data_IF_687643214581
#
_entry.id   IF_687643214581
#
_cell.length_a   1.000
_cell.length_b   1.000
_cell.length_c   1.000
_cell.angle_alpha   90.00
_cell.angle_beta   90.00
_cell.angle_gamma   90.00
#
_symmetry.space_group_name_H-M   'P 1'
#
loop_
_entity.id
_entity.type
_entity.pdbx_description
1 polymer ?
#
# COMPACT_ATOMS: atom_id res chain seq x y z
N UNK A 1 15.79 15.64 24.02
CA UNK A 1 14.67 15.51 25.03
C UNK A 1 13.25 15.09 23.69
N UNK A 2 12.66 14.28 24.76
CA UNK A 2 11.20 13.57 24.05
C UNK A 2 10.09 14.73 23.92
N UNK A 3 10.34 14.81 22.22
CA UNK A 3 9.07 16.05 22.07
C UNK A 3 7.77 15.96 22.18
N UNK A 4 7.20 14.48 22.32
CA UNK A 4 5.64 14.10 21.95
C UNK A 4 5.31 14.21 23.30
N UNK A 5 5.97 13.77 24.68
CA UNK A 5 5.61 14.08 26.10
C UNK A 5 4.37 15.01 25.97
N UNK A 6 3.10 14.36 26.52
CA UNK A 6 1.88 15.60 27.22
C UNK A 6 1.61 16.32 25.41
N UNK A 7 1.69 15.75 24.47
CA UNK A 7 1.05 16.03 23.31
C UNK A 7 -0.05 15.24 22.94
N UNK A 8 -0.76 15.89 22.13
CA UNK A 8 -1.87 15.32 21.69
C UNK A 8 -1.46 15.19 20.02
N UNK A 9 -1.22 13.71 19.43
CA UNK A 9 -0.89 13.38 18.33
C UNK A 9 -2.59 12.99 17.17
N UNK A 10 -2.66 13.75 16.03
CA UNK A 10 -3.32 13.34 15.06
C UNK A 10 -2.88 12.49 14.28
N UNK A 11 -3.38 11.35 13.82
CA UNK A 11 -2.99 10.58 12.73
C UNK A 11 -3.46 10.36 11.79
N UNK A 12 -2.95 10.82 10.30
CA UNK A 12 -3.00 10.52 9.31
C UNK A 12 -3.04 9.37 8.60
N UNK A 13 -4.14 8.85 7.80
CA UNK A 13 -4.10 7.28 6.89
C UNK A 13 -2.78 6.74 6.90
N UNK A 14 -1.82 7.59 6.19
CA UNK A 14 -0.51 7.01 5.62
C UNK A 14 0.28 6.25 6.50
N UNK A 15 0.50 6.93 7.79
CA UNK A 15 0.76 7.23 9.44
C UNK A 15 0.86 5.56 10.12
N UNK A 16 -0.71 4.80 10.36
CA UNK A 16 -1.33 4.38 10.58
C UNK A 16 -0.97 3.02 9.50
N UNK A 17 -1.45 3.74 7.96
CA UNK A 17 -0.93 2.10 7.58
C UNK A 17 0.72 1.52 7.16
N UNK A 18 1.18 2.29 7.57
CA UNK A 18 3.41 2.41 7.87
C UNK A 18 3.35 2.35 9.01
N UNK A 19 2.81 2.64 10.17
CA UNK A 19 3.40 2.15 11.45
C UNK A 19 1.73 2.00 12.13
N UNK A 20 1.55 0.66 12.51
CA UNK A 20 0.43 0.35 12.87
C UNK A 20 0.49 0.44 14.78
N UNK A 21 1.71 0.03 14.98
CA UNK A 21 2.09 0.16 16.34
C UNK A 21 2.00 1.40 17.13
N UNK A 22 1.80 2.65 16.29
CA UNK A 22 1.42 3.92 16.74
C UNK A 22 0.25 3.56 18.05
N UNK A 23 -0.85 2.58 17.70
CA UNK A 23 -2.05 2.46 17.88
C UNK A 23 -2.22 1.77 19.31
N UNK A 24 -1.10 1.66 20.03
CA UNK A 24 -0.54 1.01 21.79
C UNK A 24 -1.25 1.74 22.45
N UNK A 25 -1.51 1.74 23.31
CA UNK A 25 -2.35 2.43 24.43
C UNK A 25 -0.87 3.52 25.16
N UNK A 26 -0.77 4.68 24.80
CA UNK A 26 0.54 5.36 26.03
C UNK A 26 0.00 6.31 26.52
N UNK A 27 0.15 5.94 28.27
CA UNK A 27 0.34 7.34 28.97
C UNK A 27 0.74 8.43 28.97
N UNK A 28 2.13 8.82 27.69
CA UNK A 28 2.79 9.64 27.68
C UNK A 28 2.40 11.05 26.89
N UNK A 29 1.21 10.61 25.81
CA UNK A 29 0.63 11.12 24.86
C UNK A 29 -0.62 10.65 24.50
N UNK A 30 -1.51 11.70 23.92
CA UNK A 30 -2.87 11.10 23.34
C UNK A 30 -3.02 10.98 22.38
N UNK A 31 -3.34 9.98 21.11
CA UNK A 31 -3.99 9.89 20.12
C UNK A 31 -4.81 10.33 19.32
N UNK A 32 -5.50 10.72 18.79
CA UNK A 32 -6.77 11.02 17.93
C UNK A 32 -6.36 10.56 16.39
N UNK A 33 -7.72 9.83 16.12
CA UNK A 33 -7.73 9.05 14.34
C UNK A 33 -9.43 10.17 13.70
N UNK A 34 -9.55 11.02 13.38
CA UNK A 34 -9.72 11.84 12.75
C UNK A 34 -10.83 10.49 11.69
N UNK A 35 -12.23 10.85 12.05
CA UNK A 35 -13.48 10.07 11.18
C UNK A 35 -13.37 9.57 9.80
N UNK A 36 -12.54 11.11 9.05
CA UNK A 36 -12.52 10.43 7.73
C UNK A 36 -11.22 9.56 7.17
N UNK A 37 -10.23 9.24 8.29
CA UNK A 37 -9.34 8.62 7.85
C UNK A 37 -9.54 7.11 8.25
N UNK A 38 -11.05 6.94 9.32
CA UNK A 38 -11.32 5.79 9.63
C UNK A 38 -12.33 5.18 8.66
N UNK A 39 -13.27 5.71 7.82
CA UNK A 39 -13.78 5.57 6.58
C UNK A 39 -12.93 5.31 5.49
N UNK A 40 -11.76 6.10 5.33
CA UNK A 40 -10.92 5.41 4.44
C UNK A 40 -10.13 4.32 4.11
N UNK A 41 -9.84 3.65 5.85
CA UNK A 41 -9.24 2.72 6.53
C UNK A 41 -10.33 1.57 6.15
N UNK A 42 -11.43 1.55 6.33
CA UNK A 42 -12.64 0.92 5.99
C UNK A 42 -13.20 0.47 4.55
N UNK A 43 -12.70 1.33 3.79
CA UNK A 43 -12.82 1.13 2.34
C UNK A 43 -11.96 0.28 1.57
N UNK A 44 -10.84 0.39 2.43
CA UNK A 44 -9.47 -0.10 1.89
C UNK A 44 -9.60 -1.39 2.41
N UNK A 45 -10.16 -1.88 3.23
CA UNK A 45 -10.49 -3.04 4.03
C UNK A 45 -10.78 -4.40 2.67
N UNK A 46 -11.62 -3.81 2.26
CA UNK A 46 -12.36 -4.52 0.78
C UNK A 46 -11.26 -5.34 0.18
N UNK A 47 -10.03 -4.12 0.09
CA UNK A 47 -9.01 -4.51 -1.49
C UNK A 47 -7.78 -5.40 -0.77
N UNK A 48 -8.03 -6.22 0.34
CA UNK A 48 -7.32 -7.65 0.73
C UNK A 48 -7.22 -7.82 2.10
N UNK A 49 -6.60 -8.54 2.50
CA UNK A 49 -6.40 -9.96 4.07
C UNK A 49 -5.74 -9.01 4.71
N UNK A 50 -4.85 -7.82 3.92
CA UNK A 50 -3.53 -6.93 5.03
C UNK A 50 -4.74 -6.02 5.44
N UNK A 51 -5.16 -5.53 4.59
CA UNK A 51 -6.54 -4.23 5.23
C UNK A 51 -7.62 -4.76 5.94
N UNK A 52 -8.06 -5.53 5.63
CA UNK A 52 -9.17 -6.44 6.64
C UNK A 52 -8.28 -6.36 8.18
N UNK A 53 -7.42 -7.01 8.24
CA UNK A 53 -6.42 -7.05 9.74
C UNK A 53 -5.87 -5.61 9.97
N UNK A 54 -5.61 -4.68 9.32
CA UNK A 54 -5.00 -3.33 9.46
C UNK A 54 -6.68 -2.65 9.83
N UNK A 55 -7.47 -2.67 9.51
CA UNK A 55 -9.03 -2.28 10.31
C UNK A 55 -9.26 -2.79 11.36
N UNK A 56 -9.58 -3.97 11.39
CA UNK A 56 -9.27 -4.95 13.03
C UNK A 56 -8.84 -4.49 14.48
N UNK A 57 -7.44 -4.49 13.70
CA UNK A 57 -6.59 -3.61 14.57
C UNK A 57 -7.32 -1.80 14.78
N UNK A 58 -7.17 -1.45 14.16
CA UNK A 58 -7.66 0.32 14.27
C UNK A 58 -9.34 0.07 15.21
N UNK A 59 -10.21 -0.76 14.88
CA UNK A 59 -11.36 -0.75 15.80
C UNK A 59 -11.06 -1.49 17.08
N UNK A 60 -10.36 -2.71 17.35
CA UNK A 60 -9.70 -2.85 18.38
C UNK A 60 -9.20 -2.11 19.38
N UNK A 61 -8.09 -0.66 18.65
CA UNK A 61 -7.86 0.30 19.35
C UNK A 61 -8.97 1.49 19.83
N UNK A 62 -9.99 1.53 19.22
CA UNK A 62 -10.71 2.23 19.57
C UNK A 62 -12.09 1.78 20.54
N UNK A 63 -12.21 0.31 20.34
CA UNK A 63 -13.23 -0.28 20.96
C UNK A 63 -12.56 -0.07 22.71
N UNK A 64 -11.41 -0.02 22.96
CA UNK A 64 -10.47 -0.12 24.06
C UNK A 64 -10.33 1.38 24.34
N UNK A 65 -10.30 2.06 23.65
CA UNK A 65 -10.28 3.70 24.24
C UNK A 65 -8.43 4.14 24.08
N UNK A 66 -7.90 3.16 23.39
CA UNK A 66 -6.80 3.28 23.14
C UNK A 66 -6.19 4.55 22.40
N UNK A 67 -7.07 4.92 21.33
CA UNK A 67 -7.04 6.10 20.45
C UNK A 67 -8.94 6.87 20.54
N UNK A 68 -8.76 8.11 20.38
CA UNK A 68 -9.69 8.72 19.94
C UNK A 68 -10.40 9.20 18.72
N UNK A 69 -11.72 8.44 18.66
CA UNK A 69 -12.27 9.22 17.10
C UNK A 69 -12.80 10.40 17.31
N UNK A 70 -12.31 11.78 16.52
CA UNK A 70 -12.73 13.00 16.30
C UNK A 70 -13.53 13.12 15.14
N UNK A 71 -15.29 13.27 15.28
CA UNK A 71 -15.84 13.40 14.40
C UNK A 71 -15.51 15.00 13.69
N UNK A 72 -15.89 14.70 12.21
CA UNK A 72 -16.07 15.75 11.82
C UNK A 72 -17.42 16.09 11.54
N UNK A 73 -17.46 17.89 11.73
CA UNK A 73 -18.71 18.42 11.43
C UNK A 73 -18.83 19.28 10.92
N UNK A 74 -20.10 18.63 9.51
CA UNK A 74 -19.91 19.68 8.05
C UNK A 74 -20.49 21.27 8.40
N UNK A 75 -20.78 21.33 9.71
CA UNK A 75 -21.11 22.90 10.33
C UNK A 75 -20.36 23.82 10.27
N UNK A 76 -18.81 23.49 10.64
CA UNK A 76 -17.68 24.11 10.68
C UNK A 76 -17.45 24.30 9.28
N UNK A 77 -17.55 24.08 7.98
CA UNK A 77 -16.88 23.99 6.79
C UNK A 77 -16.91 25.71 5.72
N UNK A 78 -17.28 26.41 6.49
CA UNK A 78 -16.72 27.98 6.36
C UNK A 78 -15.42 28.08 5.70
N UNK A 79 -14.60 27.16 5.89
CA UNK A 79 -13.10 27.55 5.19
C UNK A 79 -12.79 26.42 3.78
N UNK A 80 -13.76 25.33 3.52
CA UNK A 80 -13.63 25.20 2.33
C UNK A 80 -13.92 25.66 1.21
N UNK A 81 -14.55 26.88 1.41
CA UNK A 81 -14.69 28.10 0.13
C UNK A 81 -13.42 28.98 -0.33
N UNK A 82 -12.36 28.42 0.42
CA UNK A 82 -11.35 29.58 0.29
C UNK A 82 -10.25 28.62 -0.64
N UNK A 83 -10.40 27.71 -0.54
CA UNK A 83 -8.85 26.63 -1.70
C UNK A 83 -9.34 26.00 -2.50
N UNK A 84 -9.19 26.75 -3.70
CA UNK A 84 -9.67 26.57 -4.79
C UNK A 84 -8.05 26.47 -5.39
N UNK A 85 -7.10 24.92 -5.05
CA UNK A 85 -6.03 24.89 -5.67
C UNK A 85 -5.62 23.63 -6.87
N UNK A 86 -5.58 24.07 -7.82
CA UNK A 86 -5.39 22.76 -8.75
C UNK A 86 -4.50 21.63 -8.58
N UNK A 87 -3.90 22.20 -7.30
CA UNK A 87 -2.59 21.37 -6.42
C UNK A 87 -2.76 21.46 -4.70
N UNK A 88 -4.36 21.54 -4.38
CA UNK A 88 -4.45 21.73 -3.57
C UNK A 88 -4.38 20.62 -2.14
N UNK A 89 -4.98 20.35 -0.86
CA UNK A 89 -5.66 19.43 -0.45
C UNK A 89 -6.82 18.90 -0.53
N UNK A 90 -6.31 17.32 -0.56
CA UNK A 90 -7.73 17.00 -1.21
C UNK A 90 -8.93 17.01 0.25
N UNK A 91 -9.92 16.48 -0.12
CA UNK A 91 -10.49 17.00 0.84
C UNK A 91 -10.58 15.72 1.88
N UNK A 92 -9.88 15.09 1.96
CA UNK A 92 -9.64 14.02 3.38
C UNK A 92 -8.65 15.14 4.03
N UNK A 93 -7.55 15.57 3.68
CA UNK A 93 -6.45 16.56 4.54
C UNK A 93 -6.91 17.62 4.70
N UNK A 94 -8.46 18.43 4.32
CA UNK A 94 -8.87 19.34 4.41
C UNK A 94 -9.51 19.32 5.95
N UNK A 95 -10.10 18.23 5.70
CA UNK A 95 -11.06 17.84 7.20
C UNK A 95 -9.93 17.18 8.05
N UNK A 96 -9.08 17.07 7.85
CA UNK A 96 -7.93 16.75 8.80
C UNK A 96 -7.18 17.97 9.48
N UNK A 97 -6.92 18.57 8.56
CA UNK A 97 -6.58 20.13 8.92
C UNK A 97 -7.74 20.92 10.07
N UNK A 98 -9.10 21.10 9.28
CA UNK A 98 -9.94 21.85 10.15
C UNK A 98 -9.77 21.12 11.79
N UNK A 99 -10.00 19.73 11.85
CA UNK A 99 -10.03 19.11 12.76
C UNK A 99 -8.65 19.69 13.73
N UNK A 100 -7.02 19.56 13.18
CA UNK A 100 -5.96 20.10 13.93
C UNK A 100 -5.99 21.08 14.13
N UNK A 101 -6.35 22.59 13.56
CA UNK A 101 -6.73 23.79 13.86
C UNK A 101 -7.49 24.11 15.23
N UNK A 102 -9.19 23.05 14.69
CA UNK A 102 -9.69 23.30 16.31
C UNK A 102 -9.47 22.49 17.48
N UNK A 103 -8.07 21.30 17.61
CA UNK A 103 -8.06 21.19 18.66
C UNK A 103 -6.96 22.08 19.17
N UNK A 104 -6.26 22.80 18.40
CA UNK A 104 -5.20 23.63 18.77
C UNK A 104 -5.69 24.90 19.09
N UNK A 105 -7.25 25.70 18.56
CA UNK A 105 -7.89 26.24 19.36
C UNK A 105 -8.39 26.43 20.39
N UNK A 106 -8.79 24.90 20.93
CA UNK A 106 -8.90 24.42 22.09
C UNK A 106 -7.59 24.50 23.48
N UNK A 107 -6.78 24.94 22.72
CA UNK A 107 -5.29 25.26 24.07
C UNK A 107 -4.90 23.26 23.78
N UNK A 108 -5.30 22.59 23.06
CA UNK A 108 -4.37 21.43 22.78
C UNK A 108 -3.04 21.55 22.09
N UNK A 109 -2.04 21.02 22.81
CA UNK A 109 -0.28 21.19 22.74
C UNK A 109 -0.53 19.75 21.68
N UNK A 110 -1.47 20.28 19.90
CA UNK A 110 -1.31 19.23 18.71
C UNK A 110 -0.07 19.12 17.53
N UNK A 111 -0.21 17.73 17.51
CA UNK A 111 1.29 17.27 17.12
C UNK A 111 0.04 16.96 15.69
N UNK A 112 0.29 16.85 13.75
CA UNK A 112 -0.12 16.06 12.95
C UNK A 112 0.80 15.05 12.50
N UNK A 113 0.89 14.27 12.77
CA UNK A 113 1.38 13.57 11.91
C UNK A 113 1.39 12.60 10.79
N UNK A 114 2.10 13.51 9.81
CA UNK A 114 1.43 12.90 8.53
C UNK A 114 2.73 12.61 7.23
N UNK A 115 3.29 12.12 6.63
CA UNK A 115 4.11 12.23 5.16
C UNK A 115 3.73 13.36 4.57
N UNK A 116 2.69 14.02 4.21
CA UNK A 116 1.97 14.75 3.30
C UNK A 116 2.53 16.14 3.34
N UNK A 117 3.57 16.81 2.26
CA UNK A 117 4.54 17.67 2.70
C UNK A 117 3.68 19.14 2.11
N UNK A 118 2.31 18.86 1.71
CA UNK A 118 0.99 20.05 1.68
C UNK A 118 0.66 20.37 2.75
N UNK A 119 0.64 18.68 3.46
CA UNK A 119 -0.14 19.28 4.81
C UNK A 119 0.59 20.13 5.72
N UNK A 120 1.67 19.25 5.69
CA UNK A 120 3.36 19.71 6.15
C UNK A 120 3.06 21.25 6.74
N UNK A 121 2.95 21.58 4.88
CA UNK A 121 3.27 23.53 4.78
C UNK A 121 2.08 24.30 5.46
N UNK A 122 1.01 23.52 5.23
CA UNK A 122 -0.11 24.06 5.62
C UNK A 122 -0.42 24.46 7.54
N UNK A 123 0.10 23.24 8.00
CA UNK A 123 0.41 23.17 9.37
C UNK A 123 1.03 24.34 10.13
N UNK A 124 2.50 24.54 8.92
CA UNK A 124 3.59 25.17 9.53
C UNK A 124 3.22 26.95 9.70
N UNK A 125 1.85 26.73 8.41
CA UNK A 125 2.02 28.77 8.56
C UNK A 125 0.85 28.89 9.55
N UNK A 126 0.13 27.95 9.90
CA UNK A 126 -0.63 28.22 11.13
C UNK A 126 0.19 27.40 12.04
N UNK A 127 1.09 27.69 12.80
CA UNK A 127 2.14 27.32 13.59
C UNK A 127 1.75 26.14 14.27
N UNK A 128 1.24 25.12 13.78
CA UNK A 128 0.86 23.68 13.95
C UNK A 128 2.13 22.81 13.58
N UNK A 129 2.52 22.22 14.87
CA UNK A 129 3.65 21.08 15.12
C UNK A 129 3.23 19.76 14.11
N UNK A 130 4.39 19.35 13.04
CA UNK A 130 3.99 18.02 11.99
C UNK A 130 5.24 17.35 12.53
N UNK A 131 4.93 15.93 12.69
CA UNK A 131 5.99 14.98 12.79
C UNK A 131 5.99 13.93 11.06
N UNK A 132 7.01 13.52 10.79
CA UNK A 132 7.17 12.33 9.97
C UNK A 132 6.99 11.36 10.21
N UNK A 133 6.81 9.86 9.42
CA UNK A 133 6.92 8.37 10.53
C UNK A 133 8.36 8.41 10.63
N UNK A 134 9.23 8.60 10.09
CA UNK A 134 10.12 8.07 10.86
C UNK A 134 11.04 9.29 12.40
N UNK A 135 10.40 10.05 12.46
CA UNK A 135 10.88 11.15 13.93
C UNK A 135 9.58 10.48 14.66
N UNK A 136 8.56 10.04 14.10
CA UNK A 136 7.45 9.32 14.68
C UNK A 136 7.61 8.06 15.46
N UNK A 137 8.17 7.33 14.64
CA UNK A 137 9.35 5.58 15.17
C UNK A 137 10.30 6.16 16.14
N UNK A 138 11.05 7.19 15.78
CA UNK A 138 12.01 7.27 17.02
C UNK A 138 11.63 7.79 18.06
N UNK A 139 11.13 8.97 18.28
CA UNK A 139 10.05 9.32 19.65
C UNK A 139 9.29 8.61 20.31
N UNK A 140 8.42 7.74 19.24
CA UNK A 140 8.02 6.49 20.44
C UNK A 140 8.73 5.23 20.31
N UNK A 141 9.63 5.05 19.80
CA UNK A 141 10.91 3.99 20.39
C UNK A 141 11.51 4.71 21.77
N UNK A 142 11.44 6.18 22.22
CA UNK A 142 12.28 6.80 23.15
C UNK A 142 11.34 6.65 24.04
N UNK A 143 10.42 6.99 24.00
CA UNK A 143 9.11 6.78 25.33
C UNK A 143 8.48 5.31 25.62
N UNK A 144 8.70 4.46 24.48
CA UNK A 144 8.20 3.31 24.97
C UNK A 144 8.88 2.06 26.10
N UNK A 145 9.02 2.66 27.37
CA UNK A 145 9.88 1.65 27.94
C UNK A 145 8.75 1.09 28.80
N UNK A 146 7.41 0.89 28.36
CA UNK A 146 6.23 -0.05 28.91
C UNK A 146 6.06 -1.66 28.57
N UNK A 147 5.81 -1.84 29.59
CA UNK A 147 5.83 -3.64 29.73
C UNK A 147 4.46 -3.48 28.28
N UNK A 148 4.09 -4.41 27.28
CA UNK A 148 3.53 -4.19 26.06
C UNK A 148 1.76 -5.14 26.95
N UNK A 149 0.58 -4.76 26.38
CA UNK A 149 -0.28 -5.47 26.36
C UNK A 149 -0.03 -6.84 25.30
N UNK A 150 -0.04 -8.33 25.82
CA UNK A 150 0.68 -9.40 24.96
C UNK A 150 -0.76 -9.49 23.73
N UNK A 151 -1.44 -9.24 23.92
CA UNK A 151 -2.80 -9.54 22.60
C UNK A 151 -2.69 -8.33 21.27
N UNK A 152 -2.51 -7.22 21.67
CA UNK A 152 -2.47 -6.33 20.45
C UNK A 152 -0.85 -6.42 19.80
N UNK A 153 0.00 -6.22 20.75
CA UNK A 153 1.79 -6.66 20.14
C UNK A 153 2.00 -8.05 19.25
N UNK A 154 0.65 -9.08 19.50
CA UNK A 154 0.84 -9.98 19.09
C UNK A 154 0.02 -9.99 17.64
N UNK A 155 -1.25 -9.36 17.66
CA UNK A 155 -1.63 -9.20 16.24
C UNK A 155 -1.03 -7.58 15.22
N UNK A 156 -0.35 -6.58 16.38
CA UNK A 156 0.75 -6.06 15.08
C UNK A 156 1.88 -6.68 14.25
N UNK A 157 2.34 -7.73 14.99
CA UNK A 157 3.57 -8.59 14.85
C UNK A 157 3.10 -9.43 14.11
N UNK A 158 2.05 -9.67 13.75
CA UNK A 158 1.65 -11.05 12.77
C UNK A 158 1.25 -9.83 11.50
N UNK A 159 0.46 -8.61 11.78
CA UNK A 159 0.38 -8.07 10.62
C UNK A 159 1.82 -7.91 9.51
N UNK A 160 2.84 -6.78 10.74
CA UNK A 160 4.32 -6.69 10.04
C UNK A 160 4.67 -8.09 9.60
N UNK A 161 4.39 -8.57 10.28
CA UNK A 161 5.24 -10.32 9.60
C UNK A 161 4.53 -10.86 8.09
N UNK A 162 3.08 -11.14 8.15
CA UNK A 162 2.76 -11.24 6.93
C UNK A 162 2.78 -10.18 5.95
N UNK A 163 2.99 -9.35 6.26
CA UNK A 163 2.98 -7.92 5.10
C UNK A 163 4.43 -8.06 4.76
N UNK A 164 5.33 -8.33 5.55
CA UNK A 164 6.96 -8.41 5.20
C UNK A 164 6.91 -9.90 3.99
N UNK A 165 6.31 -10.87 4.76
CA UNK A 165 6.27 -12.35 3.92
C UNK A 165 6.28 -12.04 2.62
N UNK A 166 4.74 -11.15 1.87
CA UNK A 166 4.17 -10.92 1.15
C UNK A 166 5.09 -10.59 0.38
N UNK A 167 5.62 -9.42 0.43
CA UNK A 167 6.82 -8.38 -0.43
C UNK A 167 7.82 -9.44 -0.65
N UNK A 168 8.79 -10.19 0.55
CA UNK A 168 9.43 -10.95 0.16
C UNK A 168 9.32 -12.43 -0.57
N UNK A 169 8.41 -12.80 -0.68
CA UNK A 169 7.55 -14.03 -1.68
C UNK A 169 7.29 -13.13 -2.67
N UNK A 170 6.77 -11.87 -3.38
CA UNK A 170 6.66 -11.70 -4.20
C UNK A 170 8.37 -11.54 -5.33
N UNK A 171 9.63 -10.91 -4.35
CA UNK A 171 10.94 -10.73 -4.90
C UNK A 171 11.59 -12.49 -5.15
N UNK A 172 11.35 -13.72 -4.43
CA UNK A 172 11.74 -14.96 -4.56
C UNK A 172 11.32 -15.13 -5.57
N UNK A 173 9.50 -14.91 -5.33
CA UNK A 173 8.96 -15.61 -7.35
C UNK A 173 9.55 -14.98 -8.81
N UNK A 174 9.97 -13.64 -7.98
CA UNK A 174 10.60 -12.97 -9.68
C UNK A 174 11.42 -13.54 -9.95
N UNK A 175 12.17 -13.94 -8.91
CA UNK A 175 13.96 -14.12 -9.11
C UNK A 175 13.59 -15.72 -9.48
N UNK A 176 12.84 -16.83 -8.95
CA UNK A 176 12.12 -17.83 -9.46
C UNK A 176 12.11 -18.13 -10.90
N UNK A 177 10.74 -17.32 -11.15
CA UNK A 177 10.35 -17.30 -12.13
C UNK A 177 11.13 -16.94 -13.64
N UNK A 178 12.02 -15.86 -13.40
CA UNK A 178 13.64 -15.40 -14.38
C UNK A 178 14.11 -17.16 -14.86
N UNK A 179 14.63 -17.31 -13.57
CA UNK A 179 15.42 -18.70 -13.33
C UNK A 179 14.46 -19.87 -14.30
N UNK A 180 13.23 -19.97 -14.46
CA UNK A 180 12.49 -20.98 -14.80
C UNK A 180 12.66 -20.49 -16.14
N UNK A 181 12.56 -19.01 -16.27
CA UNK A 181 12.21 -19.03 -17.90
C UNK A 181 13.86 -19.41 -18.86
N UNK A 182 14.65 -18.64 -18.04
CA UNK A 182 15.97 -19.16 -18.74
C UNK A 182 15.98 -20.67 -18.87
N UNK A 183 15.59 -21.97 -17.80
CA UNK A 183 15.67 -23.11 -18.26
C UNK A 183 14.71 -23.15 -19.48
N UNK A 184 13.73 -23.07 -19.90
CA UNK A 184 13.09 -23.25 -20.94
C UNK A 184 12.89 -22.23 -21.89
N UNK A 185 13.74 -21.49 -22.01
CA UNK A 185 14.47 -20.77 -22.87
C UNK A 185 15.71 -21.78 -23.45
N UNK A 186 16.74 -22.65 -22.89
CA UNK A 186 17.42 -22.99 -22.64
C UNK A 186 17.42 -24.64 -23.03
N UNK A 187 16.24 -25.03 -22.81
CA UNK A 187 16.07 -26.47 -23.09
C UNK A 187 14.26 -26.62 -23.40
N UNK A 188 14.31 -26.09 -24.49
CA UNK A 188 12.77 -26.29 -25.05
C UNK A 188 12.84 -27.24 -25.42
N UNK A 189 13.80 -27.40 -26.89
CA UNK A 189 13.69 -28.14 -27.51
C UNK A 189 13.71 -29.84 -26.97
N UNK A 190 14.79 -29.57 -26.31
CA UNK A 190 14.93 -32.02 -25.34
C UNK A 190 13.67 -31.38 -24.47
N UNK A 191 12.78 -30.78 -23.79
CA UNK A 191 11.59 -31.00 -23.24
C UNK A 191 10.77 -31.42 -24.27
N UNK A 192 10.28 -30.56 -24.83
CA UNK A 192 9.62 -30.53 -26.45
C UNK A 192 8.96 -32.21 -26.48
N UNK A 193 10.63 -32.60 -27.39
CA UNK A 193 10.39 -33.62 -27.81
C UNK A 193 10.52 -34.86 -27.00
N UNK A 194 10.84 -34.51 -25.23
CA UNK A 194 10.88 -36.07 -24.77
C UNK A 194 9.52 -36.54 -24.14
N UNK A 195 8.42 -35.60 -23.90
CA UNK A 195 7.10 -35.66 -23.12
C UNK A 195 6.21 -35.97 -24.64
N UNK A 196 5.20 -37.02 -24.43
CA UNK A 196 4.22 -37.30 -25.06
C UNK A 196 3.31 -36.31 -24.83
N UNK A 197 2.17 -36.61 -26.08
CA UNK A 197 1.74 -35.65 -26.11
C UNK A 197 0.09 -35.01 -24.46
N UNK A 198 0.07 -36.64 -24.39
CA UNK A 198 -1.13 -36.89 -23.32
C UNK A 198 0.05 -36.05 -22.11
N UNK A 199 1.67 -36.04 -21.41
CA UNK A 199 2.19 -35.48 -20.63
C UNK A 199 1.83 -34.02 -20.66
N UNK A 200 1.83 -33.22 -22.28
CA UNK A 200 2.28 -32.16 -22.39
C UNK A 200 0.83 -31.38 -21.84
N UNK A 201 -0.43 -31.72 -22.17
CA UNK A 201 -1.91 -31.59 -21.75
C UNK A 201 -1.70 -31.81 -20.43
N UNK A 202 -1.06 -32.60 -19.71
CA UNK A 202 -1.47 -32.98 -18.27
C UNK A 202 -0.16 -31.78 -17.23
N UNK A 203 0.55 -31.58 -17.79
CA UNK A 203 1.35 -30.17 -17.80
C UNK A 203 0.78 -28.85 -17.67
N UNK A 204 0.85 -28.75 -19.04
CA UNK A 204 -0.39 -27.40 -19.46
C UNK A 204 -1.36 -26.95 -18.19
N UNK A 205 -2.27 -28.01 -17.86
CA UNK A 205 -3.18 -28.15 -17.03
C UNK A 205 -2.83 -27.81 -15.12
N UNK A 206 -1.71 -28.28 -14.91
CA UNK A 206 -1.14 -28.21 -13.72
C UNK A 206 -0.64 -26.69 -13.48
N UNK A 207 0.03 -26.46 -14.52
CA UNK A 207 0.97 -25.32 -14.79
C UNK A 207 -0.52 -24.11 -14.79
N UNK A 208 -1.18 -24.33 -15.43
CA UNK A 208 -2.44 -23.33 -15.17
C UNK A 208 -3.15 -23.52 -13.73
N UNK A 209 -3.37 -24.27 -12.82
CA UNK A 209 -3.67 -24.22 -11.47
C UNK A 209 -2.38 -23.86 -10.74
N UNK A 210 -1.24 -24.04 -11.01
CA UNK A 210 -0.13 -22.87 -10.27
C UNK A 210 -0.33 -21.54 -10.52
N UNK A 211 -0.22 -21.37 -11.90
CA UNK A 211 -0.83 -19.70 -12.34
C UNK A 211 -1.79 -18.90 -11.52
N UNK A 212 -2.87 -19.61 -11.66
CA UNK A 212 -3.88 -19.01 -11.31
C UNK A 212 -3.59 -18.96 -9.67
N UNK A 213 -3.08 -20.26 -8.91
CA UNK A 213 -3.02 -20.20 -7.53
C UNK A 213 -2.17 -18.77 -7.18
N UNK A 214 -0.71 -18.56 -7.84
CA UNK A 214 0.17 -17.26 -7.98
C UNK A 214 -0.78 -16.01 -8.30
N UNK A 215 -1.46 -16.18 -9.26
CA UNK A 215 -2.51 -14.80 -9.39
C UNK A 215 -3.25 -14.14 -7.99
N UNK A 216 -3.73 -15.43 -7.25
CA UNK A 216 -4.68 -15.24 -6.07
C UNK A 216 -4.06 -14.41 -5.04
N UNK A 217 -2.25 -14.94 -4.69
CA UNK A 217 -1.61 -14.79 -3.73
C UNK A 217 -0.70 -13.82 -3.50
N UNK A 218 -0.22 -13.79 -4.84
CA UNK A 218 1.03 -12.79 -5.62
C UNK A 218 0.88 -12.17 -6.70
N UNK A 219 -0.64 -11.31 -6.94
CA UNK A 219 -0.83 -10.64 -7.45
C UNK A 219 0.09 -9.37 -8.05
N UNK A 220 0.70 -8.96 -7.28
CA UNK A 220 1.47 -7.86 -8.03
C UNK A 220 3.10 -9.11 -8.76
N UNK A 221 3.36 -9.88 -8.18
CA UNK A 221 4.59 -11.07 -8.45
C UNK A 221 4.02 -11.53 -10.24
N UNK A 222 2.65 -12.04 -10.24
CA UNK A 222 2.38 -12.34 -11.10
C UNK A 222 2.17 -11.15 -12.38
N UNK A 223 1.93 -10.05 -11.72
CA UNK A 223 1.16 -9.13 -13.05
C UNK A 223 2.69 -7.93 -13.96
N UNK A 224 4.01 -8.24 -13.04
CA UNK A 224 5.31 -8.29 -12.87
C UNK A 224 5.67 -9.44 -14.03
N UNK A 225 5.71 -10.61 -13.90
CA UNK A 225 6.23 -11.67 -14.81
C UNK A 225 4.88 -11.58 -16.07
N UNK A 226 3.93 -11.61 -16.13
CA UNK A 226 3.17 -11.06 -17.37
C UNK A 226 3.48 -10.57 -18.31
N UNK A 227 4.28 -8.76 -17.71
CA UNK A 227 4.19 -7.81 -18.07
C UNK A 227 5.91 -8.29 -18.79
N UNK A 228 6.39 -8.99 -18.19
CA UNK A 228 8.01 -9.26 -18.66
C UNK A 228 7.93 -10.63 -20.05
N UNK A 229 7.21 -11.50 -19.47
CA UNK A 229 6.99 -12.23 -20.70
C UNK A 229 6.27 -11.89 -22.11
N UNK A 230 5.25 -10.58 -21.91
CA UNK A 230 5.11 -10.29 -23.12
C UNK A 230 5.98 -9.64 -23.77
N UNK A 231 6.79 -8.29 -22.93
CA UNK A 231 7.95 -8.12 -23.88
C UNK A 231 8.84 -9.08 -23.98
N UNK A 232 9.14 -10.41 -23.61
CA UNK A 232 10.56 -10.89 -24.30
C UNK A 232 9.58 -11.80 -25.57
N UNK A 233 8.76 -12.12 -25.25
CA UNK A 233 7.77 -12.40 -26.63
C UNK A 233 7.61 -11.31 -27.48
N UNK A 234 7.75 -10.27 -27.56
CA UNK A 234 7.12 -8.98 -28.49
C UNK A 234 9.10 -9.03 -29.10
N UNK A 235 10.39 -9.09 -28.06
CA UNK A 235 11.59 -8.56 -28.34
C UNK A 235 11.93 -9.00 -30.13
N UNK A 236 12.03 -9.94 -30.31
CA UNK A 236 12.37 -10.75 -30.98
C UNK A 236 11.38 -10.38 -32.49
N UNK A 237 10.22 -9.99 -32.51
CA UNK A 237 9.37 -9.85 -33.68
C UNK A 237 9.85 -8.50 -33.87
N UNK A 238 10.34 -7.60 -33.25
CA UNK A 238 11.26 -6.16 -33.83
C UNK A 238 12.49 -6.37 -34.84
N UNK A 239 12.74 -7.88 -35.10
CA UNK A 239 13.74 -8.09 -36.51
C UNK A 239 12.80 -8.27 -37.36
N UNK A 240 12.13 -7.31 -37.97
CA UNK A 240 10.85 -7.41 -39.39
C UNK A 240 11.79 -7.88 -40.02
N UNK A 241 11.58 -9.55 -40.70
CA UNK A 241 11.76 -9.75 -42.02
C UNK A 241 10.36 -10.63 -42.50
N UNK A 242 9.43 -11.05 -41.97
CA UNK A 242 8.15 -11.70 -41.68
C UNK A 242 6.98 -11.01 -41.39
N UNK A 243 5.57 -10.75 -41.98
CA UNK A 243 4.44 -9.68 -41.27
C UNK A 243 3.82 -10.53 -40.86
N UNK A 244 3.47 -11.67 -41.73
CA UNK A 244 1.83 -12.06 -41.37
C UNK A 244 1.93 -13.10 -40.04
N UNK A 245 2.61 -13.84 -40.22
CA UNK A 245 2.57 -14.66 -38.30
C UNK A 245 3.15 -13.93 -37.26
N UNK A 246 4.56 -13.03 -37.62
CA UNK A 246 4.37 -12.01 -36.54
C UNK A 246 3.34 -10.85 -35.83
N UNK A 247 2.46 -10.79 -36.80
CA UNK A 247 1.41 -10.07 -36.27
C UNK A 247 0.31 -10.10 -35.22
N UNK A 248 -0.22 -11.35 -35.01
CA UNK A 248 -0.78 -12.40 -34.11
C UNK A 248 -0.12 -12.60 -33.25
N UNK A 249 0.91 -12.91 -32.84
CA UNK A 249 2.16 -13.26 -31.44
C UNK A 249 2.14 -11.53 -31.62
N UNK A 250 2.79 -10.80 -32.10
CA UNK A 250 2.43 -9.46 -31.26
C UNK A 250 1.46 -8.65 -30.45
N UNK A 251 0.49 -9.23 -31.21
CA UNK A 251 -1.14 -8.97 -30.55
C UNK A 251 -1.40 -9.67 -29.39
N UNK A 252 -1.13 -10.56 -29.41
CA UNK A 252 -0.58 -11.92 -28.17
C UNK A 252 0.11 -11.35 -26.98
N UNK A 253 1.35 -10.89 -27.36
CA UNK A 253 2.36 -9.73 -26.27
C UNK A 253 1.50 -8.75 -26.08
N UNK A 254 1.45 -8.06 -26.54
CA UNK A 254 0.89 -6.40 -26.32
C UNK A 254 -0.45 -7.01 -25.31
N UNK A 255 -1.49 -8.29 -25.69
CA UNK A 255 -2.55 -8.32 -24.57
C UNK A 255 -2.03 -9.06 -23.59
N UNK A 256 -1.01 -9.85 -23.14
CA UNK A 256 -0.05 -10.31 -22.52
C UNK A 256 0.32 -9.26 -21.10
N UNK A 257 0.71 -8.37 -22.01
CA UNK A 257 1.70 -6.81 -21.28
C UNK A 257 0.06 -5.93 -20.57
N UNK A 258 -0.89 -5.57 -21.17
CA UNK A 258 -1.70 -4.94 -20.53
C UNK A 258 -2.39 -5.68 -19.56
N UNK A 259 -2.74 -7.01 -19.29
CA UNK A 259 -2.91 -7.67 -18.47
C UNK A 259 -2.48 -7.89 -17.42
N UNK A 260 -1.10 -7.83 -17.81
CA UNK A 260 -0.11 -7.52 -16.80
C UNK A 260 0.17 -6.37 -15.79
N UNK A 261 -0.13 -4.77 -16.54
CA UNK A 261 -0.25 -3.92 -15.98
C UNK A 261 -1.74 -3.49 -15.39
N UNK A 262 -2.60 -4.17 -15.52
CA UNK A 262 -3.78 -4.18 -14.98
C UNK A 262 -3.69 -5.14 -13.60
N UNK A 263 -2.88 -6.28 -13.70
CA UNK A 263 -2.18 -7.01 -12.10
C UNK A 263 -1.75 -6.06 -11.47
N UNK A 264 -0.54 -5.38 -11.94
CA UNK A 264 0.57 -4.59 -11.41
C UNK A 264 -0.13 -3.60 -10.39
N UNK A 265 -1.58 -2.77 -11.32
CA UNK A 265 -2.20 -1.88 -10.57
C UNK A 265 -2.50 -2.22 -9.50
N UNK A 266 -3.41 -3.39 -9.54
CA UNK A 266 -3.89 -3.94 -8.67
C UNK A 266 -3.47 -4.15 -7.72
N UNK A 267 -2.46 -4.91 -7.95
CA UNK A 267 -1.42 -5.45 -7.27
C UNK A 267 -0.90 -5.01 -6.07
N UNK A 268 -0.37 -3.39 -6.40
CA UNK A 268 0.48 -2.12 -5.77
C UNK A 268 -0.89 -1.64 -4.62
N UNK A 269 -1.85 -1.52 -5.42
CA UNK A 269 -3.22 -1.30 -4.27
C UNK A 269 -3.19 -2.14 -2.95
N UNK A 270 -3.09 -3.65 -3.23
CA UNK A 270 -3.50 -4.35 -2.18
C UNK A 270 -2.06 -4.66 -1.12
N UNK A 271 -0.94 -3.98 -1.90
CA UNK A 271 0.32 -4.14 -1.58
C UNK A 271 0.32 -3.26 -0.32
N UNK A 272 0.14 -3.34 1.08
CA UNK A 272 0.09 -2.04 2.18
C UNK A 272 1.33 -1.28 2.02
N UNK A 273 2.73 -2.04 1.92
CA UNK A 273 3.65 -1.11 2.18
C UNK A 273 4.15 -0.55 0.98
N UNK A 274 3.21 -0.89 -0.48
CA UNK A 274 3.80 0.03 -1.56
C UNK A 274 2.99 1.63 -1.48
N UNK A 275 1.70 1.13 -1.07
CA UNK A 275 0.44 2.27 -0.84
C UNK A 275 0.80 3.16 -0.25
N UNK A 276 0.18 4.65 -0.63
CA UNK A 276 0.80 5.56 -0.12
C UNK A 276 2.74 6.41 -0.32
N UNK A 277 2.90 5.51 -1.32
CA UNK A 277 4.59 5.61 -1.37
C UNK A 277 4.84 6.45 -2.81
N UNK A 278 5.81 6.70 -2.69
CA UNK A 278 6.05 7.56 -4.21
C UNK A 278 5.77 6.49 -5.73
N UNK A 279 5.82 5.16 -5.16
CA UNK A 279 6.09 3.94 -6.68
C UNK A 279 4.80 3.88 -6.90
N UNK A 280 3.14 4.16 -5.86
CA UNK A 280 1.98 4.49 -6.01
C UNK A 280 1.33 5.90 -6.84
N UNK A 281 1.94 6.58 -6.26
CA UNK A 281 1.63 7.94 -6.57
C UNK A 281 2.43 8.30 -7.80
N UNK A 282 3.48 7.70 -8.25
CA UNK A 282 3.73 7.91 -9.59
C UNK A 282 3.25 6.60 -10.76
N UNK A 283 2.35 5.72 -10.12
CA UNK A 283 2.14 5.05 -11.37
C UNK A 283 0.18 5.65 -11.25
N UNK A 284 0.01 5.80 -10.27
CA UNK A 284 -1.50 6.54 -10.45
C UNK A 284 -0.87 8.05 -11.34
N UNK A 285 0.20 8.72 -11.31
CA UNK A 285 0.17 9.57 -12.36
C UNK A 285 0.50 9.38 -13.45
N UNK A 286 0.91 8.47 -13.85
CA UNK A 286 1.35 7.48 -15.29
C UNK A 286 0.14 7.39 -15.60
N UNK A 287 -0.78 6.55 -15.40
CA UNK A 287 -2.05 5.92 -15.85
C UNK A 287 -3.03 6.88 -15.51
N UNK A 288 -3.13 8.45 -14.99
CA UNK A 288 -4.15 9.01 -14.75
C UNK A 288 -5.48 8.64 -13.69
N UNK A 289 -4.97 7.81 -13.17
CA UNK A 289 -5.88 6.75 -11.58
C UNK A 289 -6.39 7.77 -10.90
N UNK A 290 -7.62 7.69 -10.35
CA UNK A 290 -8.07 8.64 -8.82
C UNK A 290 -7.73 7.92 -7.73
#
# INVERSE_FOLDING_TARGET
MNNLKGKHIILDTNIIIRFPSILKRSEEFKISIPSIVIAELRMRSEKGSDWKKLNSLVEYALKNEMVIVTDHNNKDDNFLEYINYKNGPDETDLVILNLTKRLKAKGENVVLATEDKVLQRMCASMGINTIGLQGLKNEVKSISNAKPSTDLNQKIEEIEKQSKKRIIMTVLFLIAFAFLMFILGKYSDEIINRINIWGKIGILVLVSFLIYWVRCNLRLAYGLAEFGLGVYIAYPLFNLQSISTTFISLLAALFIMIRGLDNITTGISETRYITGTLVEKGWKSIFRLK
#
